data_IF_308058211789
#
_entry.id   IF_308058211789
#
_cell.length_a   1.000
_cell.length_b   1.000
_cell.length_c   1.000
_cell.angle_alpha   90.00
_cell.angle_beta   90.00
_cell.angle_gamma   90.00
#
_symmetry.space_group_name_H-M   'P 1'
#
loop_
_entity.id
_entity.type
_entity.pdbx_description
1 polymer ?
#
# COMPACT_ATOMS: atom_id res chain seq x y z
N UNK A 1 45.74 5.16 19.75
CA UNK A 1 44.48 6.17 19.25
C UNK A 1 43.37 5.87 18.71
N UNK A 2 42.42 6.32 19.93
CA UNK A 2 41.27 5.75 20.52
C UNK A 2 39.96 6.51 19.27
N UNK A 3 39.29 5.39 18.04
CA UNK A 3 38.81 6.37 17.42
C UNK A 3 37.57 7.29 18.00
N UNK A 4 37.41 8.35 18.01
CA UNK A 4 36.26 9.42 18.51
C UNK A 4 35.23 9.11 17.51
N UNK A 5 34.27 8.35 18.13
CA UNK A 5 32.98 7.92 17.67
C UNK A 5 32.29 9.63 16.98
N UNK A 6 32.06 9.59 15.84
CA UNK A 6 31.11 11.13 15.40
C UNK A 6 29.55 10.77 15.97
N UNK A 7 29.33 11.42 17.48
CA UNK A 7 27.88 11.51 17.50
C UNK A 7 27.11 12.04 16.17
N UNK A 8 26.01 11.74 16.04
CA UNK A 8 25.31 11.87 14.92
C UNK A 8 24.00 11.95 15.29
N UNK A 9 23.08 12.76 15.32
CA UNK A 9 21.36 12.86 15.65
C UNK A 9 20.17 12.61 14.60
N UNK A 10 19.56 12.08 14.16
CA UNK A 10 18.34 11.33 13.47
C UNK A 10 18.00 12.62 13.10
N UNK A 11 17.40 12.78 12.03
CA UNK A 11 16.45 14.28 11.52
C UNK A 11 15.12 13.95 12.37
N UNK A 12 14.69 14.99 12.31
CA UNK A 12 13.09 15.64 12.90
C UNK A 12 12.19 14.56 12.11
N UNK A 13 12.50 13.90 10.89
CA UNK A 13 10.90 13.40 10.47
C UNK A 13 10.97 11.85 10.88
N UNK A 14 12.65 11.25 11.13
CA UNK A 14 12.62 10.19 11.74
C UNK A 14 12.24 10.31 13.16
N UNK A 15 12.29 11.23 13.97
CA UNK A 15 12.15 11.24 15.49
C UNK A 15 10.45 11.05 15.69
N UNK A 16 9.77 11.52 14.15
CA UNK A 16 8.06 11.35 14.49
C UNK A 16 8.02 10.21 14.04
N UNK A 17 8.41 9.79 13.18
CA UNK A 17 7.56 7.98 13.20
C UNK A 17 8.47 7.27 14.52
N UNK A 18 7.47 7.00 15.38
CA UNK A 18 7.50 6.35 16.54
C UNK A 18 7.85 4.72 16.19
N UNK A 19 7.55 3.95 17.55
CA UNK A 19 8.42 2.46 17.17
C UNK A 19 7.78 2.05 16.62
N UNK A 20 8.29 0.61 15.43
CA UNK A 20 7.49 -0.32 14.69
C UNK A 20 7.69 -0.91 15.09
N UNK A 21 5.80 -1.35 15.52
CA UNK A 21 5.12 -2.62 15.95
C UNK A 21 6.04 -3.84 16.04
N UNK A 22 5.69 -3.73 14.63
CA UNK A 22 6.56 -5.70 14.01
C UNK A 22 7.84 -5.80 14.62
N UNK A 23 8.62 -4.51 14.66
CA UNK A 23 10.19 -4.62 14.91
C UNK A 23 10.29 -5.22 16.84
N UNK A 24 8.93 -4.87 17.49
CA UNK A 24 9.19 -4.94 19.02
C UNK A 24 8.33 -6.41 19.09
N UNK A 25 7.80 -6.85 18.14
CA UNK A 25 6.91 -7.99 18.01
C UNK A 25 8.24 -9.37 17.78
N UNK A 26 8.98 -8.99 16.65
CA UNK A 26 9.94 -9.81 16.21
C UNK A 26 11.10 -10.39 17.19
N UNK A 27 11.56 -8.80 18.19
CA UNK A 27 12.28 -9.02 18.88
C UNK A 27 11.77 -10.08 20.40
N UNK A 28 10.56 -9.75 20.45
CA UNK A 28 9.90 -10.47 21.63
C UNK A 28 10.03 -12.28 21.06
N UNK A 29 9.49 -12.50 20.14
CA UNK A 29 9.28 -13.85 19.60
C UNK A 29 10.65 -14.56 19.82
N UNK A 30 11.85 -13.45 19.37
CA UNK A 30 13.63 -14.13 19.56
C UNK A 30 13.60 -14.58 20.83
N UNK A 31 13.32 -13.14 21.80
CA UNK A 31 13.59 -13.75 23.35
C UNK A 31 13.02 -14.79 24.03
N UNK A 32 11.52 -15.21 23.81
CA UNK A 32 10.92 -16.61 23.90
C UNK A 32 11.69 -17.60 23.42
N UNK A 33 11.77 -17.63 21.67
CA UNK A 33 12.37 -19.03 21.94
C UNK A 33 13.61 -18.94 22.08
N UNK A 34 15.13 -18.26 22.38
CA UNK A 34 15.99 -18.41 22.73
C UNK A 34 15.50 -18.82 24.28
N UNK A 35 14.77 -18.82 25.12
CA UNK A 35 14.19 -19.65 26.11
C UNK A 35 13.61 -20.81 26.13
N UNK A 36 13.71 -21.51 25.13
CA UNK A 36 13.02 -22.73 24.59
C UNK A 36 11.53 -22.91 24.75
N UNK A 37 10.84 -21.93 24.42
CA UNK A 37 9.85 -21.28 24.23
C UNK A 37 9.08 -22.10 22.99
N UNK A 38 7.94 -22.48 22.76
CA UNK A 38 7.25 -22.96 21.44
C UNK A 38 6.50 -21.65 21.15
N UNK A 39 6.45 -21.04 20.28
CA UNK A 39 6.16 -19.57 20.00
C UNK A 39 5.15 -19.84 18.18
N UNK A 40 3.76 -20.30 18.62
CA UNK A 40 2.88 -19.71 17.71
C UNK A 40 2.58 -18.53 17.12
N UNK A 41 3.33 -18.20 16.11
CA UNK A 41 3.05 -17.12 15.15
C UNK A 41 1.30 -16.63 14.59
N UNK A 42 0.99 -15.76 15.22
CA UNK A 42 -0.21 -15.26 14.24
C UNK A 42 0.01 -13.63 13.74
N UNK A 43 1.39 -12.90 14.40
CA UNK A 43 1.86 -11.80 13.95
C UNK A 43 1.41 -10.53 12.09
N UNK A 44 1.95 -11.64 11.74
CA UNK A 44 2.24 -11.34 9.93
C UNK A 44 1.61 -12.34 9.56
N UNK A 45 0.62 -11.87 8.46
CA UNK A 45 0.08 -12.27 7.19
C UNK A 45 1.28 -12.89 6.24
N UNK A 46 2.08 -13.86 6.82
CA UNK A 46 3.22 -13.88 5.78
C UNK A 46 2.83 -15.52 5.19
N UNK A 47 2.58 -15.69 3.78
CA UNK A 47 2.06 -17.45 3.39
C UNK A 47 2.93 -18.19 3.57
N UNK A 48 2.57 -19.40 4.12
CA UNK A 48 2.79 -20.25 4.66
C UNK A 48 3.16 -21.38 3.10
N UNK A 49 2.23 -20.98 2.00
CA UNK A 49 2.80 -22.14 1.07
C UNK A 49 3.68 -21.48 -0.01
N UNK A 50 4.59 -22.24 -0.45
CA UNK A 50 5.89 -22.37 -1.30
C UNK A 50 5.48 -21.24 -2.58
N UNK A 51 5.98 -20.31 -3.17
CA UNK A 51 5.72 -19.93 -4.16
C UNK A 51 5.77 -20.95 -5.43
N UNK A 52 4.61 -20.78 -6.24
CA UNK A 52 3.92 -21.43 -7.21
C UNK A 52 5.36 -22.37 -7.84
N UNK A 53 5.53 -23.37 -8.41
CA UNK A 53 6.47 -23.75 -9.35
C UNK A 53 7.10 -23.51 -10.43
N UNK A 54 6.37 -22.97 -11.15
CA UNK A 54 6.36 -22.60 -13.04
C UNK A 54 6.56 -20.99 -12.17
N UNK A 55 6.85 -20.27 -11.41
CA UNK A 55 7.46 -18.90 -10.85
C UNK A 55 8.89 -19.15 -11.04
N UNK A 56 9.03 -20.11 -9.73
CA UNK A 56 10.47 -20.51 -9.39
C UNK A 56 10.97 -20.79 -10.59
N UNK A 57 10.86 -21.84 -11.55
CA UNK A 57 11.41 -21.96 -12.56
C UNK A 57 11.49 -20.95 -13.85
N UNK A 58 10.69 -19.94 -13.92
CA UNK A 58 10.64 -18.76 -14.95
C UNK A 58 11.80 -17.72 -14.25
N UNK A 59 11.82 -17.57 -12.58
CA UNK A 59 13.00 -16.86 -11.97
C UNK A 59 14.53 -17.77 -12.71
N UNK A 60 14.35 -19.01 -12.07
CA UNK A 60 15.60 -19.84 -12.31
C UNK A 60 16.57 -19.80 -13.74
N UNK A 61 15.26 -19.34 -14.59
CA UNK A 61 15.62 -19.24 -16.45
C UNK A 61 16.23 -18.05 -16.94
N UNK A 62 15.50 -16.98 -15.85
CA UNK A 62 16.15 -15.94 -15.89
C UNK A 62 17.20 -15.62 -15.30
N UNK A 63 17.58 -15.92 -14.07
CA UNK A 63 19.32 -15.73 -13.43
C UNK A 63 20.14 -16.37 -14.60
N UNK A 64 20.04 -17.23 -15.45
CA UNK A 64 20.65 -17.77 -16.20
C UNK A 64 21.02 -16.99 -17.52
N UNK A 65 20.38 -16.03 -17.78
CA UNK A 65 20.42 -14.95 -19.16
C UNK A 65 21.20 -14.43 -18.27
N UNK A 66 22.14 -14.16 -19.09
CA UNK A 66 23.59 -12.84 -18.49
C UNK A 66 22.82 -11.43 -19.03
N UNK A 67 21.60 -11.45 -19.71
CA UNK A 67 21.29 -10.19 -20.18
C UNK A 67 20.25 -9.61 -19.29
N UNK A 68 19.94 -9.91 -18.45
CA UNK A 68 19.06 -10.19 -17.03
C UNK A 68 20.06 -9.29 -15.90
N UNK A 69 21.35 -9.33 -15.77
CA UNK A 69 22.26 -8.97 -15.08
C UNK A 69 22.31 -7.49 -14.96
N UNK A 70 21.41 -6.77 -16.19
CA UNK A 70 21.75 -5.18 -16.18
C UNK A 70 20.58 -4.52 -15.67
N UNK A 71 21.51 -3.29 -15.38
CA UNK A 71 19.91 -2.45 -14.89
C UNK A 71 18.46 -2.19 -15.56
N UNK A 72 17.49 -2.57 -14.86
CA UNK A 72 16.36 -2.90 -15.37
C UNK A 72 15.69 -1.48 -16.21
N UNK A 73 14.75 -1.52 -16.75
CA UNK A 73 14.26 -0.15 -17.62
C UNK A 73 13.63 0.53 -16.14
N UNK A 74 13.75 2.19 -16.11
CA UNK A 74 13.25 2.44 -14.74
C UNK A 74 11.79 2.22 -14.73
N UNK A 75 10.82 2.43 -15.31
CA UNK A 75 9.60 2.22 -15.63
C UNK A 75 9.19 0.40 -15.35
N UNK A 76 10.04 -0.38 -15.34
CA UNK A 76 9.84 -1.56 -15.39
C UNK A 76 10.09 -2.19 -16.96
N UNK A 77 9.99 -3.96 -17.22
CA UNK A 77 10.34 -4.60 -17.93
C UNK A 77 9.00 -4.16 -19.02
N UNK A 78 9.26 -3.66 -20.50
CA UNK A 78 8.18 -3.61 -21.35
C UNK A 78 6.95 -5.50 -21.26
N UNK A 79 7.38 -6.47 -21.18
CA UNK A 79 7.12 -7.35 -21.06
C UNK A 79 5.91 -7.51 -19.63
N UNK A 80 6.78 -7.25 -18.59
CA UNK A 80 5.56 -6.83 -17.08
C UNK A 80 4.89 -6.13 -17.31
N UNK A 81 5.38 -4.96 -17.62
CA UNK A 81 3.94 -3.61 -17.85
C UNK A 81 2.73 -4.12 -18.83
N UNK A 82 2.88 -4.97 -20.11
CA UNK A 82 2.08 -5.40 -21.09
C UNK A 82 1.03 -6.80 -20.14
N UNK A 83 1.87 -7.49 -19.42
CA UNK A 83 1.49 -8.59 -18.87
C UNK A 83 0.58 -7.91 -17.75
N UNK A 84 0.64 -7.06 -16.97
CA UNK A 84 0.03 -5.93 -15.81
C UNK A 84 -1.31 -5.86 -16.49
N UNK A 85 -1.29 -5.14 -17.78
CA UNK A 85 -2.40 -4.50 -18.59
C UNK A 85 -3.18 -5.71 -18.97
N UNK A 86 -2.82 -6.48 -19.32
CA UNK A 86 -3.43 -7.91 -19.97
C UNK A 86 -4.08 -8.49 -18.68
N UNK A 87 -3.47 -8.61 -17.82
CA UNK A 87 -4.34 -9.06 -16.20
C UNK A 87 -5.41 -8.58 -15.81
N UNK A 88 -5.01 -6.83 -15.87
CA UNK A 88 -5.80 -5.94 -15.28
C UNK A 88 -7.39 -6.09 -16.22
N UNK A 89 -7.23 -6.11 -17.85
CA UNK A 89 -8.20 -6.71 -18.68
C UNK A 89 -8.94 -7.74 -18.48
N UNK A 90 -8.35 -8.61 -18.29
CA UNK A 90 -9.09 -10.26 -17.77
C UNK A 90 -9.94 -10.21 -16.86
N UNK A 91 -9.37 -9.50 -15.54
CA UNK A 91 -9.73 -9.38 -14.07
C UNK A 91 -10.76 -9.09 -14.20
N UNK A 92 -10.64 -7.00 -14.34
CA UNK A 92 -10.88 -6.13 -13.45
C UNK A 92 -12.15 -5.70 -15.07
N UNK A 93 -12.11 -6.27 -16.35
CA UNK A 93 -12.12 -5.66 -17.33
C UNK A 93 -11.63 -4.47 -17.88
N UNK A 94 -10.95 -3.42 -16.49
CA UNK A 94 -9.88 -2.33 -17.11
C UNK A 94 -8.56 -2.18 -17.98
N UNK A 95 -9.14 -1.61 -19.23
CA UNK A 95 -7.96 -1.21 -20.28
C UNK A 95 -6.81 -0.13 -19.44
N UNK A 96 -5.79 -0.76 -19.36
CA UNK A 96 -4.33 0.47 -18.75
C UNK A 96 -3.63 0.36 -20.20
N UNK A 97 -3.13 1.85 -20.42
CA UNK A 97 -1.61 1.95 -21.11
C UNK A 97 -0.83 1.15 -20.96
N UNK A 98 0.16 0.16 -21.31
CA UNK A 98 1.28 -0.18 -20.29
C UNK A 98 2.37 0.87 -20.31
N UNK A 99 2.97 1.84 -21.42
CA UNK A 99 3.37 2.87 -21.23
C UNK A 99 3.67 3.93 -20.52
N UNK A 100 2.20 3.98 -19.92
CA UNK A 100 1.85 5.51 -19.30
C UNK A 100 1.27 5.01 -18.02
N UNK A 101 0.60 3.82 -17.70
CA UNK A 101 -0.65 3.51 -16.66
C UNK A 101 0.43 2.57 -15.60
N UNK A 102 1.36 2.27 -16.08
CA UNK A 102 1.89 0.59 -15.24
C UNK A 102 3.28 1.09 -15.00
N UNK A 103 3.53 1.11 -13.94
CA UNK A 103 5.33 1.05 -12.93
C UNK A 103 5.26 -0.14 -11.63
N UNK A 104 6.77 -0.42 -12.30
CA UNK A 104 7.01 -1.56 -11.99
C UNK A 104 7.34 -1.25 -10.26
N UNK A 105 7.62 -1.93 -9.11
CA UNK A 105 7.93 -1.51 -8.23
C UNK A 105 8.67 -2.82 -7.49
N UNK A 106 9.27 -2.66 -5.99
CA UNK A 106 9.88 -3.41 -5.31
C UNK A 106 9.10 -3.73 -4.20
N UNK A 107 7.87 -4.39 -4.51
CA UNK A 107 7.01 -4.72 -3.80
C UNK A 107 5.91 -3.10 -3.47
N UNK A 108 4.86 -3.69 -3.45
CA UNK A 108 3.52 -2.01 -2.82
C UNK A 108 4.06 -1.28 -1.41
N UNK A 109 4.79 -1.65 -0.72
CA UNK A 109 5.04 -1.21 0.73
C UNK A 109 6.20 -0.07 0.13
N UNK A 110 7.10 0.05 -1.36
CA UNK A 110 7.62 0.48 -1.76
C UNK A 110 6.98 2.24 -2.38
N UNK A 111 6.15 1.83 -3.35
CA UNK A 111 4.84 2.79 -3.81
C UNK A 111 4.25 3.18 -2.94
N UNK A 112 3.78 2.29 -1.78
CA UNK A 112 3.08 3.16 -0.33
C UNK A 112 4.08 4.25 0.50
N UNK A 113 5.24 3.44 0.22
CA UNK A 113 5.89 5.23 1.14
C UNK A 113 6.70 6.32 0.14
N UNK A 114 6.29 6.36 -1.15
CA UNK A 114 6.68 6.96 -1.83
C UNK A 114 5.62 7.81 -2.74
N UNK A 115 4.72 7.26 -2.41
CA UNK A 115 3.71 8.50 -3.32
C UNK A 115 3.31 9.63 -2.54
N UNK A 116 3.62 9.79 -1.15
CA UNK A 116 3.37 10.91 -0.34
C UNK A 116 4.50 11.87 -0.59
N UNK A 117 5.34 11.63 -1.16
CA UNK A 117 6.55 11.89 -1.08
C UNK A 117 6.47 12.87 -2.60
N UNK A 118 5.75 12.39 -3.78
CA UNK A 118 5.27 12.73 -4.85
C UNK A 118 4.27 13.75 -4.56
N UNK A 119 3.27 13.53 -3.70
CA UNK A 119 2.12 14.09 -3.70
C UNK A 119 1.66 15.07 -2.58
N UNK A 120 2.22 14.78 -1.53
CA UNK A 120 2.25 15.57 -0.36
C UNK A 120 3.57 16.82 -0.41
N UNK A 121 3.16 18.15 -0.03
CA UNK A 121 3.76 19.35 0.45
C UNK A 121 3.57 19.34 1.57
N UNK A 122 4.89 19.74 3.01
CA UNK A 122 4.86 19.86 3.99
C UNK A 122 3.89 20.78 4.70
N UNK A 123 2.80 19.68 5.75
CA UNK A 123 1.87 20.55 6.22
C UNK A 123 0.56 20.22 5.63
N UNK A 124 0.59 19.69 4.41
CA UNK A 124 -0.59 18.87 3.62
C UNK A 124 -1.20 17.45 4.23
N UNK A 125 -2.31 17.39 4.39
CA UNK A 125 -3.39 16.44 4.93
C UNK A 125 -2.80 14.75 4.17
N UNK A 126 -2.69 13.97 4.35
CA UNK A 126 -3.53 12.36 3.98
C UNK A 126 -4.33 11.79 5.05
N UNK A 127 -5.52 11.53 4.38
CA UNK A 127 -6.42 11.20 5.02
C UNK A 127 -6.35 9.41 4.84
N UNK A 128 -5.88 8.72 6.29
CA UNK A 128 -5.87 7.35 6.50
C UNK A 128 -6.25 6.75 7.44
N UNK A 129 -7.04 5.42 6.77
CA UNK A 129 -8.03 4.88 7.63
C UNK A 129 -7.57 4.09 9.40
N UNK A 130 -8.39 4.44 10.07
CA UNK A 130 -8.04 4.02 11.46
C UNK A 130 -9.50 3.16 11.89
N UNK A 131 -9.02 1.96 12.43
CA UNK A 131 -7.45 0.86 12.11
C UNK A 131 -7.25 1.02 10.50
N UNK A 132 -6.32 0.82 10.06
CA UNK A 132 -5.31 0.52 8.63
C UNK A 132 -3.89 -0.08 8.84
N UNK A 133 -2.96 -0.04 7.92
CA UNK A 133 -1.41 -0.59 7.35
C UNK A 133 -0.91 0.39 8.25
N UNK A 134 0.20 0.41 9.30
CA UNK A 134 0.90 1.36 9.72
C UNK A 134 1.98 2.60 8.86
N UNK A 135 2.25 1.52 7.65
CA UNK A 135 3.07 2.11 6.52
C UNK A 135 2.10 3.74 5.84
N UNK A 136 0.83 3.82 5.98
CA UNK A 136 0.29 5.01 4.94
C UNK A 136 0.64 6.41 5.89
N UNK A 137 0.79 5.94 7.16
CA UNK A 137 0.97 7.05 8.91
C UNK A 137 2.10 7.50 8.22
N UNK A 138 3.04 6.37 8.68
CA UNK A 138 4.19 6.44 8.79
C UNK A 138 5.52 7.29 7.65
N UNK A 139 4.94 6.62 6.26
CA UNK A 139 4.92 7.54 4.79
C UNK A 139 4.59 8.62 4.70
N UNK A 140 3.19 9.42 5.40
CA UNK A 140 2.51 10.63 5.44
C UNK A 140 3.74 11.53 6.25
N UNK A 141 3.96 11.02 7.24
CA UNK A 141 5.19 11.91 8.14
C UNK A 141 6.28 12.08 7.95
N UNK A 142 7.25 11.11 6.98
CA UNK A 142 8.24 11.01 6.09
C UNK A 142 8.14 12.05 5.32
N UNK A 143 6.76 12.11 4.60
CA UNK A 143 6.96 13.48 3.36
C UNK A 143 6.49 14.69 4.30
N UNK A 144 6.80 14.80 5.39
CA UNK A 144 6.27 16.04 6.10
C UNK A 144 4.88 16.40 5.94
N UNK A 145 3.90 15.33 5.68
CA UNK A 145 2.29 15.96 5.60
C UNK A 145 2.08 15.26 7.14
N UNK A 146 0.96 15.44 6.94
CA UNK A 146 -0.36 15.51 8.26
C UNK A 146 -0.94 14.14 8.20
N UNK A 147 -0.95 13.27 8.91
CA UNK A 147 -1.67 12.16 8.80
C UNK A 147 -3.20 12.47 9.74
N UNK A 148 -4.28 12.13 8.66
CA UNK A 148 -5.45 12.12 9.46
C UNK A 148 -6.01 11.44 9.51
N UNK A 149 -6.00 10.69 10.48
CA UNK A 149 -7.32 9.01 10.67
C UNK A 149 -8.77 9.52 10.18
N UNK A 150 -9.24 8.47 9.79
CA UNK A 150 -10.76 8.40 8.96
C UNK A 150 -11.05 7.05 9.98
N UNK A 151 -11.53 7.14 10.70
CA UNK A 151 -12.64 5.89 11.66
C UNK A 151 -12.57 5.21 10.92
N UNK A 152 -12.86 3.58 10.52
CA UNK A 152 -13.43 2.44 10.26
C UNK A 152 -13.83 1.83 11.37
N UNK A 153 -15.40 1.97 11.54
CA UNK A 153 -16.49 1.62 12.28
C UNK A 153 -16.92 -0.04 12.02
N UNK A 154 -17.26 -0.87 13.09
CA UNK A 154 -17.55 -2.20 12.83
C UNK A 154 -19.11 -1.45 12.37
N UNK A 155 -19.70 -0.36 12.82
CA UNK A 155 -21.33 -0.33 12.39
C UNK A 155 -21.58 0.33 11.13
N UNK A 156 -20.33 0.66 10.41
CA UNK A 156 -20.37 1.07 9.10
C UNK A 156 -19.93 0.45 7.83
N UNK A 157 -19.72 -1.21 8.96
CA UNK A 157 -18.67 -2.55 8.39
C UNK A 157 -17.49 -1.97 7.34
N UNK A 158 -16.94 -1.09 8.88
CA UNK A 158 -15.72 -0.74 8.51
C UNK A 158 -15.06 0.22 6.96
N UNK A 159 -16.01 0.92 6.34
CA UNK A 159 -16.22 1.35 4.97
C UNK A 159 -16.04 3.12 5.90
N UNK A 160 -15.02 4.31 5.49
CA UNK A 160 -14.76 4.93 6.09
C UNK A 160 -15.98 6.00 6.06
N UNK A 161 -16.19 6.60 7.15
CA UNK A 161 -17.37 7.99 7.37
C UNK A 161 -16.24 9.36 6.28
N UNK A 162 -16.47 9.34 5.11
CA UNK A 162 -15.58 10.30 4.49
C UNK A 162 -17.08 11.66 4.70
N UNK A 163 -18.42 11.34 4.85
CA UNK A 163 -19.21 12.28 5.27
C UNK A 163 -18.86 13.47 6.49
N UNK A 164 -17.95 12.21 7.43
CA UNK A 164 -18.03 13.11 8.90
C UNK A 164 -16.05 14.10 8.53
N UNK A 165 -15.54 13.86 7.94
CA UNK A 165 -14.55 14.65 7.85
C UNK A 165 -14.64 16.10 8.18
N UNK A 166 -14.08 16.91 8.48
CA UNK A 166 -14.02 18.07 8.74
C UNK A 166 -13.31 19.26 7.49
N UNK A 167 -14.24 20.14 6.92
CA UNK A 167 -14.22 21.42 5.94
C UNK A 167 -12.84 21.45 5.95
N UNK A 168 -12.18 22.07 7.39
CA UNK A 168 -10.28 22.41 7.29
C UNK A 168 -9.77 21.38 6.69
N UNK A 169 -9.82 20.24 7.13
CA UNK A 169 -8.79 18.99 6.88
C UNK A 169 -8.62 19.29 5.26
N UNK A 170 -10.05 18.50 5.02
CA UNK A 170 -10.50 18.33 3.45
C UNK A 170 -9.88 19.78 2.53
N UNK A 171 -9.88 20.90 2.68
CA UNK A 171 -9.04 21.81 2.17
C UNK A 171 -7.72 21.53 2.62
N UNK A 172 -6.97 21.00 3.01
CA UNK A 172 -5.58 20.38 3.29
C UNK A 172 -5.09 18.99 2.25
N UNK A 173 -6.08 18.26 2.36
CA UNK A 173 -6.02 17.15 2.00
C UNK A 173 -6.08 17.32 1.13
N UNK A 174 -4.38 16.00 0.05
CA UNK A 174 -4.29 15.45 -1.20
C UNK A 174 -4.48 14.34 -1.58
N UNK A 175 -4.40 13.48 -0.38
CA UNK A 175 -4.24 11.95 -0.71
C UNK A 175 -5.60 11.12 0.21
N UNK A 176 -5.84 10.50 -0.34
CA UNK A 176 -6.69 9.26 0.47
C UNK A 176 -6.16 7.84 0.26
N UNK A 177 -5.52 7.32 1.63
CA UNK A 177 -5.21 5.65 1.76
C UNK A 177 -6.31 5.19 1.77
N UNK A 178 -7.00 4.24 1.10
CA UNK A 178 -7.75 2.80 0.99
C UNK A 178 -7.14 1.81 0.86
N UNK A 179 -7.83 0.63 1.69
CA UNK A 179 -7.14 -0.82 1.20
C UNK A 179 -8.50 -1.72 1.30
N UNK A 180 -8.86 -2.05 0.61
CA UNK A 180 -9.87 -3.55 0.17
C UNK A 180 -9.68 -4.30 -0.43
N UNK A 181 -10.08 -6.43 -0.44
CA UNK A 181 -10.16 -6.75 1.09
C UNK A 181 -9.09 -5.76 2.22
N UNK A 182 -9.90 -5.51 3.49
CA UNK A 182 -8.66 -4.61 4.33
C UNK A 182 -8.32 -5.40 5.41
N UNK A 183 -7.02 -4.74 5.70
CA UNK A 183 -6.13 -4.94 6.47
C UNK A 183 -6.14 -4.30 7.79
N UNK A 184 -6.84 -4.38 8.93
CA UNK A 184 -6.72 -5.70 9.49
C UNK A 184 -8.23 -6.17 9.74
N UNK A 185 -9.37 -5.93 9.26
CA UNK A 185 -10.73 -5.70 9.47
C UNK A 185 -11.01 -6.97 9.29
N UNK A 186 -10.35 -7.53 7.59
CA UNK A 186 -11.01 -7.88 6.30
C UNK A 186 -12.07 -7.37 5.96
N UNK A 187 -12.85 -6.55 6.07
CA UNK A 187 -13.67 -6.00 5.35
C UNK A 187 -13.64 -5.46 4.09
N UNK A 188 -14.92 -5.56 3.24
CA UNK A 188 -14.85 -5.78 1.61
C UNK A 188 -15.51 -4.45 1.43
N UNK A 189 -15.33 -4.32 -0.29
CA UNK A 189 -15.86 -2.50 -0.84
C UNK A 189 -16.75 -3.60 -1.66
N UNK A 190 -17.90 -2.38 -2.36
CA UNK A 190 -17.99 -2.66 -3.36
C UNK A 190 -17.72 -1.75 -4.89
N UNK A 191 -18.15 -1.75 -5.79
CA UNK A 191 -18.02 -1.15 -7.07
C UNK A 191 -18.69 0.52 -6.58
N UNK A 192 -19.96 0.45 -5.94
CA UNK A 192 -21.07 1.24 -5.81
C UNK A 192 -20.19 2.53 -4.85
N UNK A 193 -19.33 1.61 -3.38
CA UNK A 193 -18.73 2.42 -3.05
C UNK A 193 -17.64 2.94 -3.49
N UNK A 194 -16.63 2.42 -4.46
CA UNK A 194 -15.66 3.42 -5.05
C UNK A 194 -16.18 4.39 -5.93
N UNK A 195 -17.43 4.19 -6.15
CA UNK A 195 -18.41 5.17 -6.93
C UNK A 195 -18.16 6.24 -5.71
N UNK A 196 -18.13 6.47 -4.92
CA UNK A 196 -18.55 7.44 -4.22
C UNK A 196 -17.50 7.90 -3.53
N UNK A 197 -16.12 7.49 -3.66
CA UNK A 197 -14.99 7.51 -3.12
C UNK A 197 -14.57 8.53 -4.34
N UNK A 198 -14.57 8.16 -5.78
CA UNK A 198 -13.96 8.55 -6.97
C UNK A 198 -14.82 10.44 -7.26
N UNK A 199 -15.86 10.18 -6.77
CA UNK A 199 -16.68 11.43 -6.62
C UNK A 199 -16.47 12.05 -5.99
N UNK A 200 -16.13 11.70 -4.15
CA UNK A 200 -15.29 12.17 -3.22
C UNK A 200 -14.20 13.00 -3.57
N UNK A 201 -13.19 12.44 -3.95
CA UNK A 201 -11.74 12.46 -4.72
C UNK A 201 -11.98 13.80 -5.48
N UNK A 202 -12.69 13.99 -7.05
CA UNK A 202 -12.96 14.69 -7.62
C UNK A 202 -13.29 15.99 -6.98
N UNK A 203 -14.68 15.82 -6.17
CA UNK A 203 -14.48 17.19 -5.24
C UNK A 203 -13.83 17.98 -4.88
N UNK A 204 -13.10 17.10 -4.31
CA UNK A 204 -12.08 17.95 -3.30
C UNK A 204 -10.24 17.64 -3.64
N UNK A 205 -10.16 17.52 -5.20
CA UNK A 205 -9.24 17.33 -5.63
C UNK A 205 -7.98 16.49 -4.90
N UNK A 206 -8.54 15.33 -4.66
CA UNK A 206 -7.92 13.99 -3.67
C UNK A 206 -7.30 13.51 -4.84
N UNK A 207 -5.72 12.63 -4.36
CA UNK A 207 -5.52 11.22 -5.34
C UNK A 207 -6.06 10.36 -4.37
N UNK A 208 -6.45 9.62 -5.09
CA UNK A 208 -6.92 8.20 -3.96
C UNK A 208 -5.80 7.14 -4.16
N UNK A 209 -5.33 6.54 -3.01
CA UNK A 209 -4.36 5.12 -3.05
C UNK A 209 -5.12 4.00 -2.95
N UNK A 210 -5.44 3.44 -3.63
CA UNK A 210 -6.00 1.91 -3.37
C UNK A 210 -4.54 0.77 -2.93
N UNK A 211 -4.91 0.19 -1.76
CA UNK A 211 -3.64 -0.66 -1.64
C UNK A 211 -4.46 -1.95 -1.72
N UNK A 212 -4.53 -2.51 -3.08
CA UNK A 212 -5.87 -4.09 -3.27
C UNK A 212 -4.67 -4.92 -3.36
N UNK A 213 -3.87 -4.83 -1.85
CA UNK A 213 -3.15 -6.04 -1.83
C UNK A 213 -3.60 -7.58 -1.74
N UNK A 214 -5.25 -7.70 -1.85
CA UNK A 214 -5.73 -8.76 -1.09
C UNK A 214 -6.58 -9.09 -2.18
N UNK A 215 -6.95 -8.71 -3.57
CA UNK A 215 -7.86 -9.01 -4.43
C UNK A 215 -7.93 -9.98 -4.90
N UNK A 216 -7.17 -11.28 -4.63
CA UNK A 216 -6.80 -12.17 -4.93
C UNK A 216 -7.24 -13.41 -3.40
N UNK A 217 -7.38 -12.52 -2.58
CA UNK A 217 -7.71 -13.00 -1.34
C UNK A 217 -9.23 -13.24 -1.05
N UNK A 218 -10.15 -13.28 -1.47
CA UNK A 218 -11.54 -13.58 -1.05
C UNK A 218 -12.44 -15.11 -0.51
N UNK A 219 -13.46 -14.82 -0.26
CA UNK A 219 -14.46 -15.48 0.34
C UNK A 219 -15.66 -15.83 -0.11
N UNK A 220 -16.67 -16.87 0.06
CA UNK A 220 -18.17 -16.70 -0.50
C UNK A 220 -18.65 -16.29 -1.42
N UNK A 221 -17.74 -16.61 -2.36
CA UNK A 221 -18.31 -15.97 -3.69
C UNK A 221 -18.25 -14.52 -4.10
N UNK A 222 -17.42 -13.71 -2.99
CA UNK A 222 -17.04 -11.94 -3.11
C UNK A 222 -15.81 -12.19 -4.16
N UNK A 223 -16.34 -11.13 -5.22
CA UNK A 223 -15.15 -10.77 -6.10
C UNK A 223 -14.52 -9.77 -5.87
N UNK A 224 -13.48 -9.58 -5.47
CA UNK A 224 -13.01 -8.10 -5.14
C UNK A 224 -12.87 -7.23 -6.06
N UNK A 225 -13.30 -6.02 -6.22
CA UNK A 225 -13.27 -5.22 -7.28
C UNK A 225 -12.06 -4.00 -7.29
N UNK A 226 -11.59 -3.73 -8.39
CA UNK A 226 -11.04 -2.48 -8.78
C UNK A 226 -11.54 -1.18 -8.31
N UNK A 227 -10.31 0.12 -7.97
CA UNK A 227 -11.16 1.02 -8.07
C UNK A 227 -11.31 1.73 -9.49
N UNK A 228 -10.34 1.00 -10.33
CA UNK A 228 -10.28 1.83 -11.90
C UNK A 228 -11.47 1.18 -12.23
N UNK A 229 -12.62 0.32 -11.92
CA UNK A 229 -13.86 -0.38 -12.46
C UNK A 229 -14.52 1.33 -12.51
N UNK A 230 -14.23 2.22 -12.09
CA UNK A 230 -15.55 3.37 -12.05
C UNK A 230 -14.85 4.37 -12.62
N UNK A 231 -15.95 4.72 -13.54
CA UNK A 231 -15.93 5.81 -14.58
C UNK A 231 -14.77 7.33 -13.71
N UNK A 232 -14.15 7.61 -14.61
CA UNK A 232 -13.27 8.91 -13.78
C UNK A 232 -11.88 8.38 -13.01
N UNK A 233 -12.44 7.17 -12.77
CA UNK A 233 -11.13 7.00 -11.18
C UNK A 233 -9.38 7.31 -11.83
N UNK A 234 -9.27 6.93 -12.66
CA UNK A 234 -8.26 7.07 -13.49
C UNK A 234 -7.50 8.54 -13.73
N UNK A 235 -8.82 9.72 -13.16
CA UNK A 235 -7.81 11.28 -13.16
C UNK A 235 -7.76 11.26 -11.67
N UNK A 236 -7.99 10.02 -10.58
CA UNK A 236 -7.85 10.40 -9.17
C UNK A 236 -7.27 9.46 -8.56
N UNK A 237 -7.44 8.11 -9.27
CA UNK A 237 -6.79 7.26 -8.26
C UNK A 237 -5.59 6.51 -8.74
N UNK A 238 -5.22 5.82 -7.70
CA UNK A 238 -3.39 4.97 -8.23
C UNK A 238 -3.95 3.64 -7.42
N UNK A 239 -3.82 3.04 -7.96
CA UNK A 239 -3.79 1.30 -6.83
C UNK A 239 -2.83 0.20 -7.77
N UNK A 240 -2.56 -0.56 -6.27
CA UNK A 240 -0.68 -0.82 -6.10
C UNK A 240 -1.32 -2.73 -5.87
#
# INVERSE_FOLDING_TARGET
MGAQQVKTTPSQRLQRIGAYLFADLDRRQEELRARGVDVINLGVGDPDLPTPPHIVEALTRAVHDPRTHRYPPYLGTREFREAVAEWFAGRFGVSLDPQQQVLALIGSKEGLAHLPWALLNPGEVALVPDPGYPVYRSATIMAEGEPYPVPLRPERGFLPALDEIPAEILSRARLLFLNYPNNPTGAVATVEFFAQVVAFAQRWGLVVVHDNAYSEITYDGYVAPSILQVDGAADCAIEL
#
